data_IF_598989331540
#
_entry.id   IF_598989331540
#
_cell.length_a   1.000
_cell.length_b   1.000
_cell.length_c   1.000
_cell.angle_alpha   90.00
_cell.angle_beta   90.00
_cell.angle_gamma   90.00
#
_symmetry.space_group_name_H-M   'P 1'
#
loop_
_entity.id
_entity.type
_entity.pdbx_description
1 polymer ?
#
# COMPACT_ATOMS: atom_id res chain seq x y z
N UNK A 1 -25.62 -50.16 -12.88
CA UNK A 1 -24.34 -50.67 -13.94
C UNK A 1 -23.43 -49.44 -14.06
N UNK A 2 -22.35 -49.82 -13.08
CA UNK A 2 -20.76 -50.16 -13.17
C UNK A 2 -20.66 -49.64 -14.53
N UNK A 3 -19.39 -49.40 -13.78
CA UNK A 3 -18.05 -48.92 -15.73
C UNK A 3 -17.55 -47.82 -14.81
N UNK A 4 -16.00 -48.47 -13.89
CA UNK A 4 -14.81 -48.89 -13.78
C UNK A 4 -13.93 -48.69 -14.97
N UNK A 5 -12.73 -48.19 -14.35
CA UNK A 5 -11.54 -48.29 -14.35
C UNK A 5 -10.56 -46.94 -16.06
N UNK A 6 -9.62 -46.39 -15.03
CA UNK A 6 -8.05 -46.79 -15.54
C UNK A 6 -7.24 -46.27 -14.78
N UNK A 7 -6.19 -47.13 -14.15
CA UNK A 7 -4.64 -46.62 -13.34
C UNK A 7 -3.96 -46.32 -14.87
N UNK A 8 -3.12 -45.54 -14.30
CA UNK A 8 -1.64 -45.59 -15.24
C UNK A 8 -0.73 -44.93 -13.74
N UNK A 9 -0.15 -45.07 -13.19
CA UNK A 9 1.51 -45.73 -12.94
C UNK A 9 2.63 -45.00 -13.54
N UNK A 10 3.31 -44.51 -12.75
CA UNK A 10 4.99 -44.76 -12.60
C UNK A 10 5.62 -43.97 -13.65
N UNK A 11 6.74 -43.53 -13.36
CA UNK A 11 8.13 -43.17 -13.60
C UNK A 11 9.08 -42.64 -12.82
N UNK A 12 9.86 -43.69 -11.77
CA UNK A 12 10.86 -42.48 -10.72
C UNK A 12 11.99 -42.87 -11.60
N UNK A 13 12.46 -41.98 -11.99
CA UNK A 13 14.44 -41.80 -12.60
C UNK A 13 15.26 -41.49 -11.33
N UNK A 14 15.70 -42.29 -10.42
CA UNK A 14 16.72 -42.29 -9.53
C UNK A 14 17.94 -41.60 -10.30
N UNK A 15 19.16 -40.92 -10.66
CA UNK A 15 20.49 -40.80 -10.66
C UNK A 15 21.19 -40.32 -9.91
N UNK A 16 22.47 -40.65 -8.90
CA UNK A 16 23.14 -40.14 -8.38
C UNK A 16 24.10 -39.88 -8.91
N UNK A 17 24.78 -38.45 -8.56
CA UNK A 17 25.77 -37.79 -9.33
C UNK A 17 26.81 -37.35 -7.82
N UNK A 18 27.39 -38.38 -7.27
CA UNK A 18 28.79 -37.66 -6.43
C UNK A 18 29.91 -37.14 -7.09
N UNK A 19 30.20 -35.79 -6.68
CA UNK A 19 31.55 -34.98 -7.53
C UNK A 19 32.27 -34.46 -6.56
N UNK A 20 33.30 -34.99 -5.78
CA UNK A 20 33.63 -33.94 -4.40
C UNK A 20 35.20 -33.36 -5.22
N UNK A 21 35.59 -32.06 -5.05
CA UNK A 21 36.22 -31.61 -5.60
C UNK A 21 36.99 -30.15 -5.00
N UNK A 22 37.89 -30.50 -3.95
CA UNK A 22 38.26 -29.63 -3.45
C UNK A 22 39.35 -28.71 -4.37
N UNK A 23 39.86 -27.58 -4.27
CA UNK A 23 40.98 -27.06 -5.52
C UNK A 23 40.73 -25.63 -4.31
N UNK A 24 42.27 -25.74 -3.73
CA UNK A 24 42.41 -23.99 -3.07
C UNK A 24 43.31 -23.89 -4.11
N UNK A 25 43.16 -22.43 -5.06
CA UNK A 25 44.35 -21.92 -5.64
C UNK A 25 44.56 -20.45 -4.63
N UNK A 26 45.68 -21.19 -3.98
CA UNK A 26 46.77 -19.70 -3.83
C UNK A 26 46.92 -18.78 -5.18
N UNK A 27 46.48 -17.37 -4.66
CA UNK A 27 46.89 -16.27 -5.48
C UNK A 27 48.35 -16.03 -5.60
N UNK A 28 49.26 -15.83 -6.71
CA UNK A 28 50.66 -15.36 -6.07
C UNK A 28 50.42 -13.76 -5.83
N UNK A 29 50.90 -13.28 -5.04
CA UNK A 29 51.04 -11.73 -4.83
C UNK A 29 52.38 -11.38 -5.87
N UNK A 30 51.95 -9.77 -6.37
CA UNK A 30 52.93 -9.19 -7.23
C UNK A 30 54.20 -8.67 -6.74
N UNK A 31 55.36 -8.59 -6.98
CA UNK A 31 56.42 -8.21 -6.00
C UNK A 31 56.45 -6.41 -5.95
N UNK A 32 56.62 -6.20 -4.69
CA UNK A 32 56.62 -4.65 -4.23
C UNK A 32 57.50 -3.84 -5.40
N UNK A 33 56.90 -2.29 -5.58
CA UNK A 33 57.25 -1.14 -6.34
C UNK A 33 57.50 -0.36 -5.15
N UNK A 34 58.54 0.27 -4.77
CA UNK A 34 58.94 0.98 -3.64
C UNK A 34 58.49 2.31 -4.31
N UNK A 35 57.41 3.21 -3.62
CA UNK A 35 56.84 4.54 -4.32
C UNK A 35 57.78 5.60 -2.93
N UNK A 36 58.62 6.55 -3.54
CA UNK A 36 58.90 7.13 -2.81
C UNK A 36 57.98 8.21 -2.16
N UNK A 37 57.95 8.96 -1.16
CA UNK A 37 56.92 9.85 -0.53
C UNK A 37 56.89 11.17 -1.21
N UNK A 38 55.40 10.88 -2.15
CA UNK A 38 55.54 12.34 -2.89
C UNK A 38 54.41 13.06 -1.62
N UNK A 39 54.46 14.22 -1.76
CA UNK A 39 53.84 15.64 -0.78
C UNK A 39 52.77 15.64 -1.03
N UNK A 40 51.48 15.21 -0.06
CA UNK A 40 50.51 15.48 0.07
C UNK A 40 50.04 17.45 -0.13
N UNK A 41 49.23 17.52 -1.10
CA UNK A 41 49.23 18.87 -0.89
C UNK A 41 48.04 19.12 0.00
N UNK A 42 48.55 19.88 1.27
CA UNK A 42 47.68 19.99 2.53
C UNK A 42 46.48 21.23 2.05
N UNK A 43 44.98 20.38 1.58
CA UNK A 43 43.66 21.36 1.00
C UNK A 43 43.37 21.28 2.18
N UNK A 44 43.55 23.09 2.45
CA UNK A 44 43.16 23.90 3.85
C UNK A 44 41.53 23.82 3.82
N UNK A 45 40.99 23.42 5.11
CA UNK A 45 39.54 22.96 4.90
C UNK A 45 38.71 24.61 4.87
N UNK A 46 37.80 24.60 3.78
CA UNK A 46 37.37 25.64 3.59
C UNK A 46 35.94 25.60 4.10
N UNK A 47 35.85 26.73 4.84
CA UNK A 47 35.02 27.28 6.28
C UNK A 47 33.72 26.76 5.11
N UNK A 48 32.84 25.56 6.32
CA UNK A 48 31.84 24.87 5.53
C UNK A 48 30.64 26.28 5.98
N UNK A 49 30.10 26.82 5.20
CA UNK A 49 29.31 27.85 5.63
C UNK A 49 27.69 27.22 6.15
N UNK A 50 27.06 27.94 6.90
CA UNK A 50 26.41 27.16 7.93
C UNK A 50 24.97 26.87 6.89
N UNK A 51 24.04 26.32 6.57
CA UNK A 51 23.34 26.57 5.59
C UNK A 51 22.18 27.21 6.42
N UNK A 52 21.62 27.85 4.95
CA UNK A 52 20.78 28.90 5.39
C UNK A 52 19.76 28.28 5.65
N UNK A 53 18.71 29.43 6.88
CA UNK A 53 18.03 28.76 7.39
C UNK A 53 16.99 28.24 6.43
N UNK A 54 16.56 27.48 6.66
CA UNK A 54 15.29 26.80 5.97
C UNK A 54 14.05 27.71 5.84
N UNK A 55 14.09 28.39 4.65
CA UNK A 55 12.73 29.56 4.54
C UNK A 55 11.27 28.86 5.41
N UNK A 56 10.42 29.06 6.32
CA UNK A 56 9.90 28.99 7.29
C UNK A 56 8.47 28.44 6.24
N UNK A 57 8.56 27.29 5.63
CA UNK A 57 7.88 26.62 4.85
C UNK A 57 6.32 26.75 5.92
N UNK A 58 5.30 27.53 5.09
CA UNK A 58 3.86 27.99 5.30
C UNK A 58 3.17 26.36 5.80
N UNK A 59 2.46 26.09 7.16
CA UNK A 59 1.96 25.25 7.80
C UNK A 59 1.31 24.41 6.39
N UNK A 60 1.40 23.07 5.67
CA UNK A 60 0.78 22.58 4.86
C UNK A 60 -0.50 22.61 5.22
N UNK A 61 -1.40 22.96 3.88
CA UNK A 61 -2.61 23.55 4.02
C UNK A 61 -2.92 21.97 3.67
N UNK A 62 -3.73 21.90 4.82
CA UNK A 62 -4.30 19.86 5.12
C UNK A 62 -5.54 20.41 4.05
N UNK A 63 -6.24 18.87 3.64
CA UNK A 63 -7.95 19.16 3.65
C UNK A 63 -8.51 19.22 4.73
N UNK A 64 -10.15 19.18 4.24
CA UNK A 64 -11.02 19.26 5.02
C UNK A 64 -12.28 18.64 4.57
N UNK A 65 -13.04 17.56 5.34
CA UNK A 65 -14.38 17.04 4.60
C UNK A 65 -15.27 17.30 5.76
N UNK A 66 -16.37 16.68 5.33
CA UNK A 66 -18.06 16.92 6.11
C UNK A 66 -18.43 14.95 6.37
N UNK A 67 -18.10 14.69 7.25
CA UNK A 67 -18.71 13.07 7.39
C UNK A 67 -19.74 13.10 6.85
N UNK A 68 -20.16 11.83 5.95
CA UNK A 68 -21.32 11.74 5.51
C UNK A 68 -21.92 10.96 6.44
N UNK A 69 -23.42 10.99 6.04
CA UNK A 69 -24.24 10.65 7.03
C UNK A 69 -24.27 9.42 6.88
N UNK A 70 -24.19 8.28 7.76
CA UNK A 70 -24.75 6.80 8.08
C UNK A 70 -22.90 5.87 8.12
N UNK A 71 -21.72 6.73 8.20
CA UNK A 71 -20.65 6.50 9.05
C UNK A 71 -20.50 6.92 9.67
N UNK A 72 -19.66 6.44 10.72
CA UNK A 72 -19.55 6.88 12.52
C UNK A 72 -17.87 6.72 12.63
N UNK A 73 -17.54 8.33 12.44
CA UNK A 73 -16.38 8.38 13.30
C UNK A 73 -16.05 7.79 14.84
N UNK A 74 -14.97 6.61 14.45
CA UNK A 74 -14.35 6.61 15.64
C UNK A 74 -12.91 6.62 15.47
N UNK A 75 -12.04 6.07 16.87
CA UNK A 75 -10.62 6.80 16.70
C UNK A 75 -10.09 6.27 16.27
N UNK A 76 -8.59 6.29 15.61
CA UNK A 76 -7.73 6.13 15.02
C UNK A 76 -7.32 5.08 15.56
N UNK A 77 -7.08 3.79 14.80
CA UNK A 77 -6.01 2.42 15.69
C UNK A 77 -4.81 3.20 15.51
N UNK A 78 -4.02 3.97 14.82
CA UNK A 78 -3.07 4.04 14.93
C UNK A 78 -2.94 5.79 14.80
N UNK A 79 -1.24 6.34 15.02
CA UNK A 79 -1.09 7.79 15.10
C UNK A 79 -0.83 7.82 12.87
N UNK A 80 -0.96 7.17 12.04
CA UNK A 80 -0.69 7.08 10.59
C UNK A 80 -2.10 7.22 10.05
N UNK A 81 -3.04 7.56 10.93
CA UNK A 81 -4.15 7.75 10.46
C UNK A 81 -5.19 9.09 10.92
N UNK A 82 -5.54 9.78 10.15
CA UNK A 82 -5.82 11.03 10.38
C UNK A 82 -7.53 11.08 10.63
N UNK A 83 -8.15 9.58 10.30
CA UNK A 83 -9.24 9.62 10.43
C UNK A 83 -9.51 8.05 10.67
N UNK A 84 -10.77 7.78 11.18
CA UNK A 84 -11.36 6.64 10.76
C UNK A 84 -12.84 6.18 11.15
N UNK A 85 -13.48 5.63 10.47
CA UNK A 85 -14.99 5.23 10.52
C UNK A 85 -15.34 4.00 10.32
N UNK A 86 -16.16 3.49 11.06
CA UNK A 86 -17.07 2.84 11.28
C UNK A 86 -17.98 2.13 10.07
N UNK A 87 -18.17 1.15 9.17
CA UNK A 87 -19.25 1.47 7.99
C UNK A 87 -20.27 0.39 8.35
N UNK A 88 -21.19 0.45 9.00
CA UNK A 88 -22.08 -0.35 9.82
C UNK A 88 -23.15 -1.05 8.95
N UNK A 89 -22.65 -2.35 8.84
CA UNK A 89 -22.84 -3.36 8.29
C UNK A 89 -24.54 -3.56 7.91
N UNK A 90 -24.47 -3.82 6.29
CA UNK A 90 -25.80 -4.04 5.65
C UNK A 90 -26.51 -5.42 5.91
N UNK A 91 -28.00 -5.28 5.92
CA UNK A 91 -28.99 -6.83 6.39
C UNK A 91 -27.71 -7.90 5.46
N UNK A 92 -28.02 -9.03 6.22
CA UNK A 92 -27.54 -10.19 5.81
C UNK A 92 -25.86 -10.40 6.61
N UNK A 93 -25.13 -9.21 6.52
CA UNK A 93 -23.51 -9.49 6.78
C UNK A 93 -23.59 -9.15 8.34
N UNK A 94 -22.46 -9.85 8.67
CA UNK A 94 -22.05 -10.59 9.81
C UNK A 94 -21.55 -9.29 10.83
N UNK A 95 -20.75 -8.52 10.32
CA UNK A 95 -19.47 -7.77 10.62
C UNK A 95 -19.94 -6.07 9.75
N UNK A 96 -19.10 -5.36 10.27
CA UNK A 96 -18.93 -3.94 9.93
C UNK A 96 -18.00 -3.45 9.25
N UNK A 97 -17.91 -2.92 7.97
CA UNK A 97 -16.68 -2.21 7.54
C UNK A 97 -16.01 -1.49 8.14
N UNK A 98 -14.73 -0.84 7.58
CA UNK A 98 -14.15 -0.08 8.03
C UNK A 98 -13.40 1.01 6.50
N UNK A 99 -13.94 2.34 7.02
CA UNK A 99 -12.91 3.13 6.07
C UNK A 99 -12.13 4.32 7.19
N UNK A 100 -10.78 3.70 6.30
CA UNK A 100 -9.83 4.36 7.32
C UNK A 100 -8.78 5.42 6.10
N UNK A 101 -8.86 6.61 6.80
CA UNK A 101 -7.91 8.09 6.38
C UNK A 101 -6.62 8.22 6.58
N UNK A 102 -5.69 8.19 5.78
CA UNK A 102 -4.12 8.01 6.19
C UNK A 102 -3.46 9.24 5.71
N UNK A 103 -2.73 9.93 6.14
CA UNK A 103 -1.93 11.25 5.37
C UNK A 103 -0.74 10.72 5.78
N UNK A 104 1.12 10.59 5.51
CA UNK A 104 2.10 10.54 5.27
C UNK A 104 2.90 11.70 5.19
N UNK A 105 2.69 12.47 4.65
CA UNK A 105 3.02 14.41 4.87
C UNK A 105 3.76 14.28 3.29
N UNK A 106 4.40 15.57 3.34
CA UNK A 106 4.50 15.93 1.94
C UNK A 106 5.37 15.13 1.11
N UNK A 107 5.23 14.69 -0.09
CA UNK A 107 5.98 13.68 -1.19
C UNK A 107 6.41 12.40 -0.30
N UNK A 108 5.16 11.99 0.87
CA UNK A 108 5.48 11.03 1.48
C UNK A 108 4.16 9.87 0.66
N UNK A 109 4.09 8.65 1.29
CA UNK A 109 3.30 7.68 0.96
C UNK A 109 3.70 6.94 -0.29
N UNK A 110 4.59 7.13 -0.88
CA UNK A 110 4.42 6.48 -2.47
C UNK A 110 3.43 7.02 -3.31
N UNK A 111 4.04 6.23 -4.47
CA UNK A 111 3.02 6.75 -6.04
C UNK A 111 1.41 6.33 -5.96
N UNK A 112 0.70 6.58 -6.71
CA UNK A 112 -0.77 6.37 -7.20
C UNK A 112 -0.44 4.94 -7.24
N UNK A 113 0.05 4.36 -8.66
CA UNK A 113 0.12 2.86 -8.59
C UNK A 113 0.54 2.14 -7.90
N UNK A 114 1.44 2.71 -7.22
CA UNK A 114 2.39 1.38 -5.94
C UNK A 114 0.86 0.97 -5.13
N UNK A 115 0.43 1.83 -4.60
CA UNK A 115 -0.74 2.15 -3.81
C UNK A 115 -1.83 0.97 -3.86
N UNK A 116 -2.46 1.73 -5.40
CA UNK A 116 -3.38 0.93 -5.75
C UNK A 116 -3.08 -0.92 -5.80
N UNK A 117 -2.00 -0.74 -6.35
CA UNK A 117 -1.54 -2.13 -6.80
C UNK A 117 -1.36 -3.34 -5.20
N UNK A 118 -1.12 -2.46 -4.40
CA UNK A 118 -0.67 -2.91 -2.67
C UNK A 118 -2.29 -3.04 -2.92
N UNK A 119 -3.28 -2.16 -2.71
CA UNK A 119 -4.46 -2.48 -2.14
C UNK A 119 -5.81 -3.87 -3.18
N UNK A 120 -5.03 -3.89 -4.21
CA UNK A 120 -5.50 -4.88 -4.98
C UNK A 120 -4.84 -6.18 -4.64
N UNK A 121 -3.58 -6.32 -4.90
CA UNK A 121 -2.76 -7.91 -4.01
C UNK A 121 -3.53 -8.19 -2.53
N UNK A 122 -4.17 -7.46 -2.12
CA UNK A 122 -4.98 -8.35 -0.63
C UNK A 122 -6.24 -8.21 -1.16
N UNK A 123 -6.85 -8.78 -2.58
CA UNK A 123 -7.73 -9.40 -3.10
C UNK A 123 -7.27 -10.20 -3.68
N UNK A 124 -7.72 -11.85 -3.06
CA UNK A 124 -7.59 -13.07 -4.24
C UNK A 124 -8.69 -13.23 -4.73
N UNK A 125 -8.80 -14.04 -5.59
CA UNK A 125 -10.49 -14.53 -6.44
C UNK A 125 -10.94 -13.65 -7.63
N UNK A 126 -10.62 -12.19 -7.66
CA UNK A 126 -10.70 -10.90 -8.68
C UNK A 126 -9.90 -11.23 -10.30
N UNK A 127 -11.08 -11.14 -10.67
CA UNK A 127 -10.36 -11.21 -12.03
C UNK A 127 -10.17 -9.75 -12.29
N UNK A 128 -8.84 -9.69 -13.69
CA UNK A 128 -7.97 -8.40 -14.22
C UNK A 128 -9.13 -7.88 -14.65
N UNK A 129 -10.75 -7.87 -15.41
CA UNK A 129 -11.42 -6.78 -15.45
C UNK A 129 -12.63 -6.48 -14.39
N UNK A 130 -12.21 -7.02 -13.00
CA UNK A 130 -13.03 -7.09 -11.52
C UNK A 130 -12.30 -5.49 -11.13
N UNK A 131 -11.22 -4.87 -11.39
CA UNK A 131 -10.97 -4.19 -10.67
C UNK A 131 -10.86 -2.92 -11.57
N UNK A 132 -12.14 -1.81 -10.71
CA UNK A 132 -12.56 -0.52 -11.59
C UNK A 132 -11.62 0.53 -11.19
N UNK A 133 -10.72 1.28 -12.03
CA UNK A 133 -10.12 2.42 -11.56
C UNK A 133 -10.91 3.53 -13.08
N UNK A 134 -11.05 4.42 -12.10
CA UNK A 134 -11.39 6.15 -12.88
C UNK A 134 -11.04 6.76 -11.88
N UNK A 135 -10.36 8.15 -12.73
CA UNK A 135 -10.11 9.52 -12.60
C UNK A 135 -10.97 10.33 -12.56
N UNK A 136 -11.00 11.39 -11.44
CA UNK A 136 -12.50 12.55 -11.52
C UNK A 136 -11.31 13.51 -10.47
N UNK A 137 -12.36 14.37 -10.96
CA UNK A 137 -11.88 15.69 -10.10
C UNK A 137 -13.22 16.49 -9.37
N UNK A 138 -12.66 17.15 -7.76
CA UNK A 138 -13.77 17.15 -7.26
C UNK A 138 -13.08 18.92 -6.35
N UNK A 139 -13.92 20.03 -6.34
CA UNK A 139 -13.04 21.29 -5.76
C UNK A 139 -11.44 21.34 -6.25
N UNK A 140 -11.51 20.96 -7.69
CA UNK A 140 -10.06 21.65 -7.76
C UNK A 140 -8.93 20.18 -7.28
N UNK A 141 -9.36 19.23 -6.96
CA UNK A 141 -8.80 18.34 -6.49
C UNK A 141 -8.79 17.14 -7.20
N UNK A 142 -7.68 16.26 -7.69
CA UNK A 142 -8.16 15.18 -8.90
C UNK A 142 -7.95 14.24 -7.22
N UNK A 143 -8.78 13.39 -8.01
CA UNK A 143 -9.07 11.73 -7.19
C UNK A 143 -8.95 10.55 -7.96
N UNK A 144 -8.29 9.50 -7.59
CA UNK A 144 -7.79 8.54 -8.12
C UNK A 144 -8.85 7.57 -7.45
N UNK A 145 -9.74 7.06 -8.17
CA UNK A 145 -10.78 6.11 -7.54
C UNK A 145 -10.50 4.44 -7.88
N UNK A 146 -10.52 3.18 -6.99
CA UNK A 146 -10.34 1.84 -7.08
C UNK A 146 -11.56 1.50 -6.67
N UNK A 147 -12.21 0.17 -7.27
CA UNK A 147 -12.96 -0.28 -6.67
C UNK A 147 -13.14 -1.85 -7.07
N UNK A 148 -13.60 -2.91 -6.25
CA UNK A 148 -13.52 -4.43 -6.04
C UNK A 148 -14.71 -4.71 -5.74
N UNK A 149 -15.47 -5.03 -6.41
CA UNK A 149 -17.35 -5.25 -5.54
C UNK A 149 -16.76 -6.52 -5.15
N UNK A 150 -16.20 -7.76 -5.38
CA UNK A 150 -16.18 -9.23 -4.59
C UNK A 150 -14.82 -9.67 -4.75
N UNK A 151 -14.44 -10.03 -3.19
CA UNK A 151 -12.82 -10.91 -3.59
C UNK A 151 -12.77 -11.45 -2.39
N UNK A 152 -11.67 -12.28 -1.76
CA UNK A 152 -11.25 -12.72 -0.84
C UNK A 152 -10.34 -11.80 -0.23
N UNK A 153 -10.38 -11.27 0.98
CA UNK A 153 -9.83 -9.96 1.41
C UNK A 153 -8.56 -10.49 2.34
N UNK A 154 -7.72 -10.64 2.25
CA UNK A 154 -6.41 -10.79 3.30
C UNK A 154 -5.44 -9.39 4.05
N UNK A 155 -5.80 -9.02 4.62
CA UNK A 155 -4.57 -7.81 4.93
C UNK A 155 -3.59 -7.70 5.26
N UNK A 156 -3.13 -9.35 5.44
CA UNK A 156 -2.15 -10.07 5.49
C UNK A 156 -1.40 -10.37 7.08
N UNK A 157 -0.07 -10.41 7.76
CA UNK A 157 0.40 -10.40 8.75
C UNK A 157 0.78 -8.85 8.89
N UNK A 158 0.46 -7.84 8.03
CA UNK A 158 0.82 -6.40 8.82
C UNK A 158 -0.09 -5.62 9.25
N UNK A 159 -0.93 -6.37 9.21
CA UNK A 159 -2.64 -5.29 9.79
C UNK A 159 -1.91 -5.62 11.47
N UNK A 160 -2.02 -4.02 11.99
CA UNK A 160 -1.34 -4.00 12.97
C UNK A 160 -3.07 -3.98 13.91
N UNK A 161 -2.75 -5.68 14.86
CA UNK A 161 -4.23 -5.78 15.42
C UNK A 161 -5.04 -7.47 15.19
N UNK A 162 -3.88 -8.16 14.71
CA UNK A 162 -3.70 -9.18 14.39
C UNK A 162 -4.28 -9.87 13.17
N UNK A 163 -4.35 -10.56 12.53
CA UNK A 163 -4.79 -11.31 11.64
C UNK A 163 -5.74 -12.52 11.41
N UNK A 164 -6.80 -11.63 10.81
CA UNK A 164 -8.66 -12.66 11.33
C UNK A 164 -8.46 -13.76 9.93
N UNK A 165 -7.60 -13.85 9.51
CA UNK A 165 -7.28 -14.90 8.30
C UNK A 165 -8.26 -14.02 7.28
N UNK A 166 -8.35 -14.50 6.05
CA UNK A 166 -8.44 -14.39 4.64
C UNK A 166 -10.48 -14.29 4.54
N UNK A 167 -11.06 -13.21 4.59
CA UNK A 167 -12.49 -12.82 4.65
C UNK A 167 -12.79 -12.50 3.13
N UNK A 168 -13.75 -13.74 3.01
CA UNK A 168 -14.67 -14.32 2.00
C UNK A 168 -15.62 -13.29 2.02
N UNK A 169 -15.97 -12.80 0.24
CA UNK A 169 -17.54 -11.83 -0.76
C UNK A 169 -16.87 -10.68 0.37
N UNK A 170 -15.80 -10.08 0.16
CA UNK A 170 -15.35 -8.54 0.72
C UNK A 170 -15.27 -8.01 -0.62
N UNK A 171 -15.41 -6.39 -0.22
CA UNK A 171 -15.41 -5.52 -0.98
C UNK A 171 -14.23 -4.31 -1.03
N UNK A 172 -13.72 -3.69 -1.86
CA UNK A 172 -12.79 -2.35 -1.87
C UNK A 172 -13.42 -1.17 -2.49
N UNK A 173 -14.01 -0.09 -1.98
CA UNK A 173 -13.53 1.20 -2.29
C UNK A 173 -12.46 1.96 -2.23
N UNK A 174 -11.72 2.67 -2.60
CA UNK A 174 -10.73 3.52 -2.13
C UNK A 174 -10.46 4.56 -3.39
N UNK A 175 -9.84 5.75 -2.56
CA UNK A 175 -9.67 6.96 -3.85
C UNK A 175 -8.05 7.75 -3.09
N UNK A 176 -7.29 8.14 -3.75
CA UNK A 176 -6.79 8.68 -3.54
C UNK A 176 -6.43 10.22 -3.96
N UNK A 177 -6.35 11.12 -2.83
CA UNK A 177 -7.05 12.41 -2.96
C UNK A 177 -5.44 13.45 -3.51
N UNK A 178 -5.29 13.96 -4.36
CA UNK A 178 -3.97 14.80 -4.49
C UNK A 178 -4.64 15.92 -3.85
N UNK A 179 -3.83 16.33 -3.04
CA UNK A 179 -4.10 17.77 -2.37
C UNK A 179 -2.46 18.96 -2.02
N UNK A 180 -2.44 19.60 -1.81
CA UNK A 180 -0.88 20.71 -2.46
C UNK A 180 0.03 20.14 -1.25
N UNK A 181 -0.66 19.70 -0.08
CA UNK A 181 -0.19 18.98 1.44
C UNK A 181 0.25 17.70 0.60
N UNK A 182 0.48 17.36 -0.11
CA UNK A 182 0.32 15.92 -0.30
C UNK A 182 -0.97 15.03 -0.80
N UNK A 183 -0.40 13.78 -0.84
CA UNK A 183 -1.00 12.38 -1.34
C UNK A 183 -2.40 12.59 0.01
N UNK A 184 -3.99 12.01 0.30
CA UNK A 184 -4.47 11.59 1.15
C UNK A 184 -5.03 10.31 0.82
N UNK A 185 -5.17 9.26 1.15
CA UNK A 185 -5.65 8.30 0.76
C UNK A 185 -6.61 7.32 1.82
N UNK A 186 -7.91 7.49 1.50
CA UNK A 186 -8.96 6.77 1.50
C UNK A 186 -9.32 5.49 1.17
N UNK A 187 -9.28 4.50 2.36
CA UNK A 187 -9.89 3.10 2.52
C UNK A 187 -11.13 2.56 2.76
N UNK A 188 -12.20 2.31 2.28
CA UNK A 188 -13.27 1.53 2.57
C UNK A 188 -13.25 0.35 2.23
N UNK A 189 -13.24 -1.09 3.23
CA UNK A 189 -13.41 -2.66 2.94
C UNK A 189 -14.31 -3.17 4.29
N UNK A 190 -15.10 -4.19 3.97
CA UNK A 190 -15.74 -4.75 4.38
C UNK A 190 -16.62 -5.95 3.39
N UNK A 191 -17.57 -6.69 4.19
CA UNK A 191 -18.60 -7.32 3.48
C UNK A 191 -18.76 -6.50 2.40
N UNK A 192 -19.45 -6.85 0.77
CA UNK A 192 -19.43 -6.82 0.27
C UNK A 192 -21.09 -5.99 -0.30
N UNK A 193 -21.83 -6.69 0.59
CA UNK A 193 -23.29 -5.63 0.59
C UNK A 193 -23.10 -4.44 1.40
N UNK A 194 -22.93 -4.36 2.68
CA UNK A 194 -21.69 -3.57 3.63
C UNK A 194 -21.15 -2.10 2.62
N UNK A 195 -20.44 -2.76 2.13
CA UNK A 195 -19.58 -1.73 1.02
C UNK A 195 -20.18 -1.02 0.25
N UNK A 196 -21.16 -1.85 -0.83
CA UNK A 196 -21.86 -1.33 -1.80
C UNK A 196 -23.16 -0.53 -1.09
N UNK A 197 -23.57 -0.86 0.03
CA UNK A 197 -24.76 -0.10 0.41
C UNK A 197 -24.17 1.71 1.26
N UNK A 198 -22.70 1.77 1.16
CA UNK A 198 -21.81 2.65 2.03
C UNK A 198 -21.29 3.54 0.57
N UNK A 199 -21.21 2.50 -0.37
CA UNK A 199 -20.49 3.19 -1.87
C UNK A 199 -21.12 5.16 -1.80
N UNK A 200 -22.47 5.60 -1.77
CA UNK A 200 -22.97 6.94 -1.65
C UNK A 200 -22.21 7.90 -1.35
N UNK A 201 -22.06 7.24 0.42
CA UNK A 201 -21.72 7.88 1.77
C UNK A 201 -20.06 8.20 1.42
N UNK A 202 -19.93 7.53 1.01
CA UNK A 202 -17.83 7.08 0.65
C UNK A 202 -17.65 8.51 -0.52
N UNK A 203 -19.02 8.30 -1.63
CA UNK A 203 -18.71 9.59 -2.87
C UNK A 203 -19.19 11.14 -2.22
N UNK A 204 -19.70 11.33 -1.61
CA UNK A 204 -20.21 12.32 -0.54
C UNK A 204 -19.24 12.96 0.09
N UNK A 205 -18.77 11.90 0.92
CA UNK A 205 -17.13 12.73 1.40
C UNK A 205 -16.12 13.17 0.48
N UNK A 206 -16.16 11.96 -1.24
CA UNK A 206 -15.38 12.85 -1.49
C UNK A 206 -15.17 13.83 -2.01
N UNK A 207 -16.45 14.53 -2.58
CA UNK A 207 -17.35 15.51 -2.69
C UNK A 207 -17.45 16.73 -2.03
N UNK A 208 -16.88 16.21 -0.67
CA UNK A 208 -17.29 17.15 0.33
C UNK A 208 -15.75 18.03 0.37
N UNK A 209 -14.36 17.04 0.17
CA UNK A 209 -13.13 17.39 0.11
C UNK A 209 -12.68 19.03 -0.07
N UNK A 210 -11.85 19.51 0.45
CA UNK A 210 -11.26 21.11 0.01
C UNK A 210 -10.14 21.08 0.47
N UNK A 211 -9.16 21.96 -0.54
CA UNK A 211 -7.90 22.46 0.57
C UNK A 211 -8.50 23.38 1.63
N UNK A 212 -7.96 23.05 2.54
CA UNK A 212 -7.58 24.06 4.00
C UNK A 212 -7.76 25.78 3.45
N UNK A 213 -7.80 26.40 4.35
CA UNK A 213 -7.46 27.77 4.18
C UNK A 213 -6.32 27.90 4.57
#
# INVERSE_FOLDING_TARGET
MAGRFVRAICIVCLLSGVGSGLGCRKTPEPPGAESKPGSVPTVSPRPVEPPAPAASALPPVEITWVDPPGLRRVPPKSAMRKASFEVPRAKGDTEDGELSVFYFGPGQGGSIDANVDRWVKQFSGVSPGAVKRADREANGLRQHTVEIEHGTYDAGSMAMGGSSGPKKDYALECAIVEAPSGAYFFKMTGPAHTVAAARSAFFQLLDSIRAGA
#
